data_IF_540038008753
#
_entry.id   IF_540038008753
#
_cell.length_a   1.000
_cell.length_b   1.000
_cell.length_c   1.000
_cell.angle_alpha   90.00
_cell.angle_beta   90.00
_cell.angle_gamma   90.00
#
_symmetry.space_group_name_H-M   'P 1'
#
loop_
_entity.id
_entity.type
_entity.pdbx_description
1 polymer ?
#
# COMPACT_ATOMS: atom_id res chain seq x y z
N UNK A 1 -3.28 -18.86 9.71
CA UNK A 1 -2.83 -17.93 10.40
C UNK A 1 -2.10 -18.54 11.30
N UNK A 2 -2.60 -18.98 12.11
CA UNK A 2 -1.58 -19.39 13.94
C UNK A 2 -0.87 -20.71 13.12
N UNK A 3 -0.61 -21.19 12.25
CA UNK A 3 -0.03 -22.00 11.64
C UNK A 3 1.83 -21.07 11.74
N UNK A 4 1.19 -19.94 10.91
CA UNK A 4 2.76 -19.67 10.17
C UNK A 4 3.08 -18.47 11.23
N UNK A 5 2.38 -17.83 12.49
CA UNK A 5 2.97 -16.81 13.82
C UNK A 5 4.50 -17.58 13.89
N UNK A 6 4.52 -18.94 14.50
CA UNK A 6 5.64 -19.54 15.09
C UNK A 6 7.09 -19.13 14.38
N UNK A 7 7.04 -18.96 13.07
CA UNK A 7 8.07 -18.65 12.00
C UNK A 7 8.34 -16.68 11.52
N UNK A 8 7.16 -15.91 12.51
CA UNK A 8 7.16 -14.67 12.50
C UNK A 8 6.57 -14.32 10.80
N UNK A 9 6.18 -14.79 10.19
CA UNK A 9 5.84 -14.46 8.74
C UNK A 9 4.69 -13.59 8.61
N UNK A 10 4.32 -12.44 7.91
CA UNK A 10 3.48 -11.95 7.64
C UNK A 10 2.33 -12.61 6.61
N UNK A 11 1.07 -11.55 6.64
CA UNK A 11 0.18 -12.53 6.02
C UNK A 11 -0.10 -11.09 5.05
N UNK A 12 0.04 -11.36 3.51
CA UNK A 12 -0.09 -10.30 2.48
C UNK A 12 -2.07 -10.91 2.00
N UNK A 13 -2.38 -9.81 2.28
CA UNK A 13 -3.62 -9.46 1.73
C UNK A 13 -3.83 -8.51 0.11
N UNK A 14 -5.13 -9.12 -0.35
CA UNK A 14 -5.22 -8.31 -1.35
C UNK A 14 -6.99 -8.10 -1.70
N UNK A 15 -7.86 -7.34 -1.57
CA UNK A 15 -8.66 -6.49 -2.00
C UNK A 15 -9.15 -5.58 -2.82
N UNK A 16 -10.70 -5.25 -2.28
CA UNK A 16 -10.89 -3.57 -3.44
C UNK A 16 -11.13 -3.24 -2.20
N UNK A 17 -11.28 -1.36 -2.48
CA UNK A 17 -11.75 -0.84 -1.27
C UNK A 17 -12.98 -0.90 -1.22
N UNK A 18 -13.87 -1.44 -2.05
CA UNK A 18 -15.74 -1.43 -1.58
C UNK A 18 -15.31 -2.70 -1.05
N UNK A 19 -14.60 -3.65 -0.98
CA UNK A 19 -14.87 -4.78 -0.17
C UNK A 19 -14.60 -4.44 0.98
N UNK A 20 -13.60 -3.45 1.49
CA UNK A 20 -13.57 -3.42 3.09
C UNK A 20 -14.43 -3.24 4.08
N UNK A 21 -15.55 -3.23 3.81
CA UNK A 21 -16.60 -2.80 4.84
C UNK A 21 -16.90 -4.25 5.00
N UNK A 22 -16.98 -5.55 4.40
CA UNK A 22 -17.56 -6.79 4.56
C UNK A 22 -15.89 -7.92 4.94
N UNK A 23 -14.94 -7.36 5.15
CA UNK A 23 -13.39 -7.59 5.01
C UNK A 23 -13.07 -7.37 6.62
N UNK A 24 -13.25 -5.80 7.25
CA UNK A 24 -12.37 -5.74 8.08
C UNK A 24 -12.88 -6.44 9.46
N UNK A 25 -14.01 -6.99 9.54
CA UNK A 25 -13.88 -7.99 11.19
C UNK A 25 -13.28 -9.13 11.01
N UNK A 26 -13.04 -9.87 9.69
CA UNK A 26 -12.75 -10.96 9.17
C UNK A 26 -10.69 -10.32 9.69
N UNK A 27 -10.24 -8.97 8.85
CA UNK A 27 -8.70 -8.41 9.20
C UNK A 27 -8.29 -8.30 10.25
N UNK A 28 -9.07 -7.92 11.00
CA UNK A 28 -8.65 -7.36 12.58
C UNK A 28 -8.72 -8.70 13.50
N UNK A 29 -9.29 -9.62 13.13
CA UNK A 29 -8.78 -11.31 13.53
C UNK A 29 -7.99 -11.97 13.62
N UNK A 30 -7.36 -11.83 12.41
CA UNK A 30 -5.96 -12.00 11.97
C UNK A 30 -4.84 -12.01 12.63
N UNK A 31 -4.16 -13.36 13.04
CA UNK A 31 -2.97 -12.64 14.42
C UNK A 31 -1.52 -12.17 13.38
N UNK A 32 -0.55 -11.67 13.87
CA UNK A 32 0.37 -11.30 13.30
C UNK A 32 0.33 -10.07 12.60
N UNK A 33 1.31 -10.25 11.72
CA UNK A 33 1.33 -8.93 10.95
C UNK A 33 0.81 -8.83 9.39
N UNK A 34 -0.18 -8.21 9.16
CA UNK A 34 -1.07 -8.15 7.97
C UNK A 34 -0.32 -6.88 7.03
N UNK A 35 -0.02 -7.83 5.93
CA UNK A 35 0.24 -6.50 4.72
C UNK A 35 -0.58 -6.39 3.50
N UNK A 36 -1.40 -5.31 3.33
CA UNK A 36 -2.57 -5.19 2.41
C UNK A 36 -1.62 -4.43 0.82
N UNK A 37 -1.98 -5.30 -0.32
CA UNK A 37 -1.63 -5.02 -1.63
C UNK A 37 -2.08 -3.53 -1.87
N UNK A 38 -1.25 -2.72 -2.55
CA UNK A 38 -1.73 -1.59 -3.20
C UNK A 38 -2.71 -0.85 -2.42
N UNK A 39 -2.71 -0.36 -0.66
CA UNK A 39 -3.63 0.63 -0.36
C UNK A 39 -5.17 -0.03 -0.44
N UNK A 40 -5.48 -1.01 -0.40
CA UNK A 40 -6.33 -1.92 -0.88
C UNK A 40 -6.92 -0.99 -1.81
N UNK A 41 -6.32 -1.00 -2.90
CA UNK A 41 -7.36 -0.89 -3.92
C UNK A 41 -8.20 0.31 -4.45
N UNK A 42 -7.73 2.12 -3.82
CA UNK A 42 -8.97 3.27 -4.20
C UNK A 42 -9.31 3.00 -5.34
N UNK A 43 -10.66 3.57 -5.46
CA UNK A 43 -10.87 4.34 -6.54
C UNK A 43 -10.53 5.54 -6.58
N UNK A 44 -9.42 5.87 -7.14
CA UNK A 44 -9.16 7.31 -7.47
C UNK A 44 -9.71 8.31 -7.83
N UNK A 45 -10.87 8.33 -8.83
CA UNK A 45 -11.96 8.80 -9.15
C UNK A 45 -12.75 9.71 -7.86
N UNK A 46 -12.95 8.42 -6.98
CA UNK A 46 -14.00 8.66 -6.12
C UNK A 46 -13.65 10.46 -5.33
N UNK A 47 -11.68 10.56 -5.55
CA UNK A 47 -10.99 11.17 -4.19
C UNK A 47 -10.34 11.04 -2.80
N UNK A 48 -9.62 11.66 -2.27
CA UNK A 48 -8.91 10.86 -1.41
C UNK A 48 -10.13 10.90 0.31
N UNK A 49 -10.96 11.43 0.24
CA UNK A 49 -11.96 11.99 1.33
C UNK A 49 -13.34 10.62 1.01
N UNK A 50 -13.09 10.04 0.18
CA UNK A 50 -14.07 9.23 -0.06
C UNK A 50 -14.32 8.13 0.95
N UNK A 51 -15.55 7.98 1.65
CA UNK A 51 -15.48 6.82 2.62
C UNK A 51 -15.11 5.37 2.64
N UNK A 52 -14.67 4.68 1.20
CA UNK A 52 -14.00 3.59 1.57
C UNK A 52 -12.55 4.02 1.51
N UNK A 53 -11.60 5.27 0.93
CA UNK A 53 -10.03 5.16 1.62
C UNK A 53 -10.27 5.63 2.96
N UNK A 54 -11.21 6.15 3.24
CA UNK A 54 -11.35 6.87 5.39
C UNK A 54 -11.79 6.02 5.68
N UNK A 55 -12.26 4.58 5.04
CA UNK A 55 -12.24 3.13 6.23
C UNK A 55 -10.94 2.83 6.51
N UNK A 56 -10.20 2.56 5.26
CA UNK A 56 -8.82 1.85 5.15
C UNK A 56 -7.91 2.70 5.74
N UNK A 57 -8.05 4.14 5.80
CA UNK A 57 -7.18 5.11 7.02
C UNK A 57 -7.42 4.36 8.48
N UNK A 58 -8.73 4.17 8.68
CA UNK A 58 -8.81 3.83 10.05
C UNK A 58 -8.85 2.68 10.85
N UNK A 59 -9.00 1.90 9.79
CA UNK A 59 -8.02 0.60 9.70
C UNK A 59 -6.49 0.58 10.02
N UNK A 60 -6.00 1.12 9.36
CA UNK A 60 -4.98 1.42 9.35
C UNK A 60 -4.12 1.79 10.93
N UNK A 61 -5.08 3.21 11.18
CA UNK A 61 -4.87 3.95 12.71
C UNK A 61 -5.39 3.33 13.62
N UNK A 62 -6.19 2.30 13.67
CA UNK A 62 -7.12 1.44 14.78
C UNK A 62 -5.57 0.03 15.13
N UNK A 63 -5.46 -0.31 14.12
CA UNK A 63 -4.93 -1.78 14.32
C UNK A 63 -3.04 -1.39 13.73
N UNK A 64 -2.18 -1.58 14.76
CA UNK A 64 -0.76 -1.40 14.31
C UNK A 64 0.00 -2.57 13.86
N UNK A 65 -0.52 -3.49 13.71
CA UNK A 65 0.12 -4.92 13.11
C UNK A 65 -0.46 -4.77 11.40
N UNK A 66 -1.31 -3.92 11.02
CA UNK A 66 -1.80 -3.77 9.76
C UNK A 66 -0.55 -2.72 9.09
N UNK A 67 0.19 -3.30 8.29
CA UNK A 67 1.11 -2.41 6.92
C UNK A 67 0.42 -2.37 6.05
N UNK A 68 0.94 -1.55 4.54
CA UNK A 68 0.52 -1.59 3.48
C UNK A 68 1.56 -1.57 2.57
N UNK A 69 1.63 -1.53 1.25
CA UNK A 69 2.35 -1.06 0.21
C UNK A 69 1.93 -0.11 -0.75
N UNK A 70 2.30 0.78 -0.65
CA UNK A 70 2.45 2.12 -1.99
C UNK A 70 2.89 1.81 -2.85
N UNK A 71 2.30 0.91 -3.89
CA UNK A 71 2.41 0.30 -5.42
C UNK A 71 1.78 0.44 -6.15
N UNK A 72 1.69 0.31 -7.63
CA UNK A 72 0.86 -0.20 -8.49
C UNK A 72 0.09 1.00 -8.89
N UNK A 73 0.80 2.68 -9.13
CA UNK A 73 0.39 3.14 -9.45
C UNK A 73 -0.66 3.14 -10.59
N UNK A 74 0.08 2.54 -11.87
CA UNK A 74 -0.29 1.97 -13.44
C UNK A 74 -1.66 1.12 -13.41
N UNK A 75 -2.31 0.70 -12.29
CA UNK A 75 -2.93 -0.24 -12.37
C UNK A 75 -4.64 1.08 -11.55
N UNK A 76 -4.29 1.99 -10.29
CA UNK A 76 -4.84 2.91 -9.91
C UNK A 76 -5.04 3.88 -10.39
N UNK A 77 -4.58 4.26 -11.56
CA UNK A 77 -5.07 5.55 -12.49
C UNK A 77 -5.77 5.47 -13.56
N UNK A 78 -7.08 6.77 -13.15
CA UNK A 78 -7.61 7.35 -14.12
C UNK A 78 -7.14 7.80 -15.37
N UNK A 79 -5.72 8.85 -14.91
CA UNK A 79 -5.52 9.22 -15.98
C UNK A 79 -4.65 8.66 -16.81
N UNK A 80 -4.09 8.15 -16.44
CA UNK A 80 -2.66 7.14 -17.47
C UNK A 80 -1.33 8.10 -16.21
N UNK A 81 0.26 7.34 -16.92
CA UNK A 81 1.67 8.78 -16.61
C UNK A 81 1.21 9.85 -16.60
N UNK A 82 1.80 10.68 -15.87
CA UNK A 82 2.50 10.32 -14.63
C UNK A 82 1.91 9.86 -13.00
N UNK A 83 0.82 9.77 -13.61
CA UNK A 83 -0.03 9.28 -12.39
C UNK A 83 -0.20 10.18 -11.40
N UNK A 84 -0.59 11.69 -11.37
CA UNK A 84 -0.61 12.56 -10.93
C UNK A 84 -2.01 12.30 -9.51
N UNK A 85 -3.12 11.53 -10.72
CA UNK A 85 -4.60 11.28 -9.66
C UNK A 85 -3.89 10.14 -8.06
N UNK A 86 -3.13 9.86 -8.50
CA UNK A 86 -2.68 8.48 -7.27
C UNK A 86 -1.79 9.09 -6.63
N UNK A 87 -0.73 10.31 -6.58
CA UNK A 87 -0.43 10.45 -5.48
C UNK A 87 -0.43 11.51 -3.96
N UNK A 88 -1.72 11.88 -4.41
CA UNK A 88 -2.52 11.72 -2.84
C UNK A 88 -2.95 11.27 -2.17
N UNK A 89 -3.20 9.70 -2.48
CA UNK A 89 -3.53 8.60 -2.05
C UNK A 89 -2.36 8.20 -1.52
N UNK A 90 -0.97 7.80 -1.70
CA UNK A 90 0.01 7.59 -1.40
C UNK A 90 0.98 8.68 -0.63
N UNK A 91 0.73 10.10 -0.51
CA UNK A 91 1.01 11.16 0.12
C UNK A 91 0.27 11.09 1.63
N UNK A 92 -0.95 10.54 1.57
CA UNK A 92 -1.91 10.43 3.05
C UNK A 92 -1.24 9.29 3.63
N UNK A 93 -1.03 8.21 3.13
CA UNK A 93 -0.39 6.94 3.50
C UNK A 93 1.15 7.27 4.14
N UNK A 94 1.87 8.01 3.00
CA UNK A 94 3.12 7.77 3.87
C UNK A 94 3.22 8.59 4.62
N UNK A 95 2.70 10.02 4.71
CA UNK A 95 2.72 10.96 6.21
C UNK A 95 1.69 10.56 7.18
N UNK A 96 0.87 9.38 7.12
CA UNK A 96 0.39 8.85 8.72
C UNK A 96 0.98 7.70 9.19
N UNK A 97 1.88 6.82 8.33
CA UNK A 97 2.06 5.86 8.75
C UNK A 97 3.52 5.49 8.42
N UNK A 98 4.22 6.41 8.02
CA UNK A 98 5.69 6.16 7.44
C UNK A 98 6.50 4.82 7.96
N UNK A 99 6.06 4.50 9.07
CA UNK A 99 6.95 3.08 9.73
C UNK A 99 5.96 2.12 9.02
N UNK A 100 5.24 1.64 8.93
CA UNK A 100 4.39 0.78 8.34
C UNK A 100 3.94 0.48 7.01
N UNK A 101 4.56 1.22 5.85
CA UNK A 101 4.58 1.45 4.35
C UNK A 101 5.73 0.61 3.90
N UNK A 102 5.59 0.00 2.31
CA UNK A 102 6.15 -0.49 1.53
C UNK A 102 6.38 0.11 0.68
N UNK A 103 7.18 -0.15 -0.44
CA UNK A 103 7.30 0.10 -2.02
C UNK A 103 8.03 -1.15 -2.98
N UNK A 104 7.48 -1.34 -4.14
CA UNK A 104 8.08 -1.88 -4.58
C UNK A 104 7.17 -1.12 -6.20
N UNK A 105 7.66 -2.67 -7.33
CA UNK A 105 7.33 -2.14 -8.73
C UNK A 105 6.07 -2.76 -9.15
N UNK A 106 5.55 -3.98 -8.49
CA UNK A 106 4.74 -5.12 -8.37
C UNK A 106 4.95 -5.45 -10.29
N UNK A 107 6.40 -5.62 -10.41
CA UNK A 107 7.22 -6.83 -11.13
C UNK A 107 6.26 -7.79 -11.52
N UNK A 108 6.05 -8.61 -12.31
CA UNK A 108 6.19 -8.47 -13.74
C UNK A 108 4.79 -7.95 -14.05
N UNK A 109 4.22 -6.42 -13.72
CA UNK A 109 3.28 -6.00 -13.50
C UNK A 109 1.63 -7.17 -14.03
N UNK A 110 1.22 -7.92 -13.18
CA UNK A 110 0.31 -8.84 -13.86
C UNK A 110 -1.14 -7.67 -14.08
N UNK A 111 -1.81 -8.39 -14.78
CA UNK A 111 -3.14 -7.58 -15.51
C UNK A 111 -3.05 -6.31 -16.40
N UNK A 112 -1.79 -6.34 -16.26
CA UNK A 112 -1.52 -5.14 -17.40
C UNK A 112 -1.24 -5.97 -18.77
N UNK A 113 -2.48 -5.33 -20.02
CA UNK A 113 -2.90 -6.04 -21.10
C UNK A 113 -2.00 -5.10 -22.22
N UNK A 114 -2.03 -3.62 -22.01
CA UNK A 114 -2.15 -3.01 -23.52
C UNK A 114 -0.93 -1.90 -22.28
N UNK A 115 -0.74 -1.35 -21.75
CA UNK A 115 0.38 -0.53 -21.30
C UNK A 115 1.34 -1.24 -20.31
N UNK A 116 2.12 -1.42 -20.83
CA UNK A 116 3.58 -1.99 -19.83
C UNK A 116 4.19 -0.75 -18.63
N UNK A 117 3.77 -0.24 -17.77
CA UNK A 117 5.13 0.88 -17.05
C UNK A 117 6.03 0.19 -17.24
N UNK A 118 7.04 1.71 -17.41
CA UNK A 118 8.44 1.44 -17.15
C UNK A 118 8.67 1.85 -15.61
N UNK A 119 9.37 1.09 -15.38
CA UNK A 119 9.94 0.30 -13.71
C UNK A 119 11.02 1.58 -13.30
N UNK A 120 11.46 2.30 -14.44
CA UNK A 120 12.11 3.55 -13.81
C UNK A 120 11.39 4.49 -13.39
N UNK A 121 10.22 5.36 -14.58
CA UNK A 121 9.59 6.31 -14.25
C UNK A 121 8.99 5.82 -13.41
N UNK A 122 8.70 4.28 -12.51
CA UNK A 122 7.95 3.95 -11.27
C UNK A 122 9.05 4.29 -10.08
N UNK A 123 10.42 4.49 -10.42
CA UNK A 123 11.10 4.55 -9.27
C UNK A 123 11.35 6.33 -9.05
N UNK A 124 11.07 6.78 -10.25
CA UNK A 124 11.31 8.43 -10.37
C UNK A 124 9.88 8.75 -9.74
N UNK A 125 8.82 8.28 -9.47
CA UNK A 125 7.59 8.54 -8.71
C UNK A 125 7.99 8.48 -6.81
N UNK A 126 8.55 7.97 -6.58
CA UNK A 126 9.34 7.91 -5.18
C UNK A 126 8.97 9.24 -4.84
N UNK A 127 10.14 10.52 -4.74
CA UNK A 127 10.30 11.25 -4.01
C UNK A 127 8.76 12.10 -4.34
N UNK A 128 8.14 11.87 -5.20
CA UNK A 128 6.31 12.67 -5.16
C UNK A 128 6.06 12.51 -4.10
N UNK A 129 6.11 10.84 -3.61
CA UNK A 129 4.97 10.45 -2.25
C UNK A 129 5.76 10.35 -1.39
N UNK A 130 7.33 10.27 -0.89
CA UNK A 130 7.84 9.99 0.08
C UNK A 130 8.88 11.34 -0.04
N UNK A 131 8.29 12.75 1.00
CA UNK A 131 9.32 13.97 0.05
C UNK A 131 10.53 14.22 1.30
N UNK A 132 10.39 13.53 2.07
CA UNK A 132 11.76 13.56 2.69
C UNK A 132 12.90 12.69 2.63
N UNK A 133 13.98 12.97 3.13
CA UNK A 133 15.23 11.50 2.35
C UNK A 133 14.74 10.65 4.01
N UNK A 134 14.13 11.03 5.42
CA UNK A 134 13.48 10.24 6.13
C UNK A 134 12.61 9.04 5.97
N UNK A 135 11.62 10.04 5.01
CA UNK A 135 10.53 9.45 4.16
C UNK A 135 10.52 8.23 3.51
N UNK A 136 12.06 8.50 2.66
CA UNK A 136 12.24 7.74 1.63
C UNK A 136 13.29 6.30 2.09
N UNK A 137 14.09 6.61 3.29
CA UNK A 137 15.00 5.36 3.83
C UNK A 137 13.92 4.91 4.60
N UNK A 138 13.02 5.12 4.75
CA UNK A 138 12.30 3.96 5.81
C UNK A 138 11.38 3.65 4.74
N UNK A 139 10.79 4.19 3.78
CA UNK A 139 10.13 3.53 2.62
C UNK A 139 10.80 2.23 1.94
N UNK A 140 12.11 2.70 1.86
CA UNK A 140 12.97 1.57 0.86
C UNK A 140 13.65 0.99 1.61
N UNK A 141 14.44 1.70 2.90
CA UNK A 141 15.37 0.25 3.60
C UNK A 141 14.73 -0.11 5.06
N UNK A 142 14.27 0.92 6.21
CA UNK A 142 14.15 1.15 7.19
C UNK A 142 13.10 -0.44 7.35
N UNK A 143 11.80 -0.02 6.72
CA UNK A 143 10.42 -0.92 6.97
C UNK A 143 10.44 -1.93 6.30
N UNK A 144 10.97 -2.72 4.81
CA UNK A 144 11.80 -3.81 4.02
C UNK A 144 12.24 -4.67 5.56
N UNK A 145 13.32 -4.05 5.69
CA UNK A 145 14.70 -4.90 6.53
C UNK A 145 13.53 -5.25 7.93
N UNK A 146 12.98 -4.09 8.99
CA UNK A 146 12.08 -4.66 9.90
C UNK A 146 11.07 -5.78 9.71
N UNK A 147 10.34 -5.75 8.87
CA UNK A 147 9.50 -6.38 7.95
C UNK A 147 9.96 -7.93 7.93
N UNK A 148 11.12 -8.33 6.95
CA UNK A 148 11.92 -8.96 6.49
C UNK A 148 12.53 -10.16 6.48
N UNK A 149 13.52 -9.02 7.56
CA UNK A 149 15.00 -9.30 8.17
C UNK A 149 15.34 -9.15 9.83
N UNK A 150 14.00 -9.01 10.16
CA UNK A 150 14.45 -9.11 11.70
C UNK A 150 14.36 -10.21 12.70
#
# INVERSE_FOLDING_TARGET
>A
ADKIQEFGWSIVVYFEAADLEELEPFLEKLPGIIVVDHMGRPDVTKGVGHPDFARFIRLMSENENIWTKVTCPERLTADGPPYNDVVPYYQAIVDQFEDRVLWGTDWPHPNMKSHMPDDGALVDYIPRIARTHEQQEKLLVTNPMRLYWS
#
